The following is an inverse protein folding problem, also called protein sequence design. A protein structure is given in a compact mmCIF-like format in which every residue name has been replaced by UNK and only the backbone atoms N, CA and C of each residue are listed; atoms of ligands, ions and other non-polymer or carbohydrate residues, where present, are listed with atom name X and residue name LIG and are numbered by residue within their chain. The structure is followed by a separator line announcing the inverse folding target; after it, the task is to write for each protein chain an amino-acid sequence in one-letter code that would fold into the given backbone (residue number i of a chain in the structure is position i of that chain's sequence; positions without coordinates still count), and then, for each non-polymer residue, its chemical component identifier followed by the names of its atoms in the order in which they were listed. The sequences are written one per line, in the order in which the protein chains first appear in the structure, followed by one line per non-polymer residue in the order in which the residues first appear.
data_IF_526794426414
#
_entry.id   IF_526794426414
#
_cell.length_a   1.000
_cell.length_b   1.000
_cell.length_c   1.000
_cell.angle_alpha   90.00
_cell.angle_beta   90.00
_cell.angle_gamma   90.00
#
_symmetry.space_group_name_H-M   'P 1'
#
loop_
_entity.id
_entity.type
_entity.pdbx_description
1 polymer ?
#
# COMPACT_ATOMS: atom_id res chain seq x y z
N UNK A 1 17.57 -19.99 59.27
CA UNK A 1 17.95 -21.28 57.96
C UNK A 1 15.89 -21.00 57.75
N UNK A 2 15.17 -21.15 58.87
CA UNK A 2 13.56 -21.26 58.04
C UNK A 2 13.51 -20.20 57.06
N UNK A 3 13.65 -18.80 57.19
CA UNK A 3 13.13 -17.92 56.30
C UNK A 3 14.03 -17.66 54.89
N UNK A 4 15.43 -18.46 55.23
CA UNK A 4 15.93 -18.90 54.03
C UNK A 4 15.51 -19.47 52.90
N UNK A 5 15.42 -20.81 53.21
CA UNK A 5 14.36 -21.63 52.70
C UNK A 5 13.29 -21.50 52.27
N UNK A 6 11.90 -20.38 52.61
CA UNK A 6 10.80 -19.66 52.24
C UNK A 6 11.27 -18.40 50.90
N UNK A 7 12.45 -18.08 51.22
CA UNK A 7 12.77 -16.90 50.30
C UNK A 7 13.51 -17.64 49.12
N UNK A 8 14.53 -18.79 49.26
CA UNK A 8 14.57 -19.68 47.73
C UNK A 8 13.50 -20.36 46.90
N UNK A 9 12.69 -20.94 47.88
CA UNK A 9 11.20 -21.39 46.91
C UNK A 9 10.77 -20.30 46.41
N UNK A 10 10.54 -18.94 46.77
CA UNK A 10 9.48 -18.51 46.68
C UNK A 10 9.98 -17.86 44.81
N UNK A 11 11.51 -16.98 44.87
CA UNK A 11 12.06 -16.70 43.90
C UNK A 11 12.42 -17.86 42.70
N UNK A 12 12.65 -19.15 43.32
CA UNK A 12 12.70 -20.73 42.10
C UNK A 12 11.08 -20.50 41.79
N UNK A 13 9.80 -20.11 42.52
CA UNK A 13 8.49 -20.20 41.83
C UNK A 13 8.77 -19.49 40.55
N UNK A 14 9.03 -17.88 41.15
CA UNK A 14 9.17 -17.29 39.74
C UNK A 14 9.71 -16.72 38.52
N UNK A 15 10.84 -17.54 38.94
CA UNK A 15 11.72 -17.73 37.95
C UNK A 15 11.20 -18.80 36.82
N UNK A 16 10.88 -19.71 37.30
CA UNK A 16 9.86 -21.20 36.26
C UNK A 16 8.44 -20.15 35.71
N UNK A 17 7.95 -19.63 36.66
CA UNK A 17 6.56 -18.74 35.29
C UNK A 17 6.87 -17.94 34.66
N UNK A 18 8.14 -17.33 34.56
CA UNK A 18 8.67 -16.46 34.13
C UNK A 18 9.49 -16.77 32.91
N UNK A 19 9.69 -18.14 32.80
CA UNK A 19 10.79 -18.99 31.59
C UNK A 19 9.63 -19.20 30.79
N UNK A 20 8.44 -19.55 30.99
CA UNK A 20 7.31 -19.50 29.98
C UNK A 20 7.02 -18.45 29.11
N UNK A 21 7.75 -17.30 29.13
CA UNK A 21 7.27 -16.40 28.38
C UNK A 21 7.99 -15.69 27.15
N UNK A 22 7.11 -16.28 25.92
CA UNK A 22 7.19 -16.24 24.07
C UNK A 22 7.01 -15.07 23.65
N UNK A 23 8.27 -14.20 23.24
CA UNK A 23 7.73 -12.83 22.86
C UNK A 23 8.26 -12.88 20.89
N UNK A 24 8.53 -14.09 20.56
CA UNK A 24 8.16 -14.33 19.25
C UNK A 24 6.49 -14.39 18.81
N UNK A 25 5.10 -14.78 19.69
CA UNK A 25 4.21 -14.60 19.56
C UNK A 25 3.14 -13.76 20.11
N UNK A 26 2.14 -13.59 19.80
CA UNK A 26 1.15 -12.86 20.42
C UNK A 26 0.86 -13.07 21.94
N UNK A 27 1.15 -12.41 22.81
CA UNK A 27 1.06 -12.24 24.19
C UNK A 27 -0.18 -12.75 24.59
N UNK A 28 -0.52 -13.13 26.21
CA UNK A 28 -1.57 -13.49 27.09
C UNK A 28 -2.44 -12.01 26.64
N UNK A 29 -3.49 -12.18 27.19
CA UNK A 29 -4.55 -11.02 27.21
C UNK A 29 -5.33 -11.14 28.71
N UNK A 30 -5.42 -10.37 29.07
CA UNK A 30 -6.10 -10.20 30.39
C UNK A 30 -7.46 -9.46 30.43
N UNK A 31 -8.69 -10.06 30.29
CA UNK A 31 -10.18 -9.33 29.75
C UNK A 31 -10.13 -8.62 28.32
N UNK A 32 -9.69 -9.35 27.17
CA UNK A 32 -9.80 -9.05 25.92
C UNK A 32 -11.76 -9.07 25.39
N UNK A 33 -12.30 -8.08 25.90
CA UNK A 33 -13.65 -7.98 25.80
C UNK A 33 -14.27 -7.07 24.45
N UNK A 34 -13.38 -6.61 23.84
CA UNK A 34 -13.70 -5.44 22.91
C UNK A 34 -12.41 -5.42 22.11
N UNK A 35 -11.58 -6.53 21.94
CA UNK A 35 -10.38 -6.16 21.02
C UNK A 35 -10.50 -6.79 19.78
N UNK A 36 -11.18 -7.87 19.42
CA UNK A 36 -11.66 -8.20 18.11
C UNK A 36 -12.96 -7.72 17.84
N UNK A 37 -12.98 -7.16 16.37
CA UNK A 37 -14.07 -6.41 15.80
C UNK A 37 -14.77 -7.79 15.64
N UNK A 38 -16.54 -7.16 16.30
CA UNK A 38 -17.99 -7.93 15.75
C UNK A 38 -18.24 -7.21 14.08
N UNK A 39 -17.73 -5.90 14.05
CA UNK A 39 -17.78 -5.94 12.44
C UNK A 39 -16.99 -6.08 11.48
N UNK A 40 -17.43 -6.49 10.45
CA UNK A 40 -16.30 -6.59 9.39
C UNK A 40 -15.43 -5.68 9.03
N UNK A 41 -13.93 -5.90 9.65
CA UNK A 41 -13.11 -5.04 8.98
C UNK A 41 -12.70 -4.97 7.69
N UNK A 42 -11.92 -3.42 7.01
CA UNK A 42 -11.37 -3.96 5.61
C UNK A 42 -9.99 -4.82 5.53
N UNK A 43 -9.95 -5.54 4.89
CA UNK A 43 -8.90 -6.57 4.48
C UNK A 43 -9.10 -8.14 5.59
N UNK A 44 -10.17 -7.80 6.29
CA UNK A 44 -10.50 -9.24 7.26
C UNK A 44 -10.65 -10.07 6.13
N UNK A 45 -10.41 -11.75 7.01
CA UNK A 45 -10.97 -12.81 6.66
C UNK A 45 -12.47 -12.68 7.20
N UNK A 46 -12.95 -13.16 6.03
CA UNK A 46 -15.12 -13.52 6.05
C UNK A 46 -15.40 -15.03 5.85
N UNK A 47 -15.49 -15.59 6.22
CA UNK A 47 -16.40 -16.83 5.88
C UNK A 47 -17.40 -16.96 5.03
N UNK A 48 -18.53 -15.73 4.91
CA UNK A 48 -19.32 -15.24 4.48
C UNK A 48 -19.53 -14.99 2.98
N UNK A 49 -18.52 -14.85 2.31
CA UNK A 49 -18.08 -13.79 0.99
C UNK A 49 -17.21 -15.04 0.28
N UNK A 50 -17.62 -14.96 -1.12
CA UNK A 50 -16.93 -15.49 -1.99
C UNK A 50 -15.11 -15.57 -1.60
N UNK A 51 -14.45 -16.16 -1.88
CA UNK A 51 -12.98 -16.26 -1.75
C UNK A 51 -12.44 -16.33 -0.45
N UNK A 52 -13.46 -15.96 0.33
CA UNK A 52 -13.02 -16.21 2.10
C UNK A 52 -12.53 -14.59 2.04
N UNK A 53 -13.02 -13.40 1.34
CA UNK A 53 -12.33 -11.93 1.65
C UNK A 53 -13.82 -11.30 1.91
N UNK A 54 -13.63 -10.31 2.72
CA UNK A 54 -14.36 -9.29 2.71
C UNK A 54 -14.97 -8.11 1.43
N UNK A 55 -13.55 -8.17 0.93
CA UNK A 55 -13.37 -6.62 -0.04
C UNK A 55 -13.73 -7.36 -1.19
N UNK A 56 -15.25 -7.40 -1.73
CA UNK A 56 -15.90 -8.11 -2.89
C UNK A 56 -15.79 -6.76 -3.91
N UNK A 57 -16.09 -7.35 -4.98
CA UNK A 57 -16.44 -6.59 -6.27
C UNK A 57 -17.38 -5.92 -6.45
N UNK A 58 -17.69 -4.48 -6.90
CA UNK A 58 -18.93 -3.84 -6.95
C UNK A 58 -19.27 -4.53 -8.18
N UNK A 59 -20.60 -3.82 -8.16
CA UNK A 59 -21.08 -4.38 -9.89
C UNK A 59 -20.67 -3.63 -10.56
N UNK A 60 -20.33 -4.22 -11.91
CA UNK A 60 -20.22 -4.11 -13.01
C UNK A 60 -20.81 -2.67 -13.73
N UNK A 61 -20.42 -1.52 -14.01
CA UNK A 61 -20.98 -0.37 -14.77
C UNK A 61 -21.21 0.62 -13.46
N UNK A 62 -20.84 -0.10 -12.28
CA UNK A 62 -21.46 0.84 -11.37
C UNK A 62 -20.81 2.23 -11.21
N UNK A 63 -21.35 3.42 -10.92
CA UNK A 63 -20.87 4.62 -10.37
C UNK A 63 -21.33 5.61 -9.48
N UNK A 64 -20.37 5.38 -8.19
CA UNK A 64 -20.29 6.20 -7.16
C UNK A 64 -20.67 8.12 -7.27
N UNK A 65 -20.84 8.08 -6.36
CA UNK A 65 -21.24 9.91 -5.88
C UNK A 65 -19.96 10.21 -5.92
N UNK A 66 -19.37 11.28 -6.77
CA UNK A 66 -18.00 11.81 -7.01
C UNK A 66 -16.81 11.31 -8.28
N UNK A 67 -17.22 10.53 -8.85
CA UNK A 67 -16.06 9.62 -9.84
C UNK A 67 -16.77 9.90 -11.23
N UNK A 68 -15.99 9.94 -11.80
CA UNK A 68 -16.42 10.21 -13.83
C UNK A 68 -15.64 9.15 -14.06
N UNK A 69 -16.24 7.99 -14.76
CA UNK A 69 -15.45 7.34 -15.57
C UNK A 69 -14.47 7.85 -16.48
N UNK A 70 -13.11 7.10 -16.83
CA UNK A 70 -12.56 7.63 -18.14
C UNK A 70 -13.47 6.87 -19.68
N UNK A 71 -13.07 8.20 -20.28
CA UNK A 71 -13.80 7.82 -21.98
C UNK A 71 -13.22 7.19 -22.76
N UNK A 72 -11.57 7.36 -22.90
CA UNK A 72 -10.71 7.05 -23.86
C UNK A 72 -10.85 5.04 -23.59
N UNK A 73 -11.03 4.56 -24.82
CA UNK A 73 -10.92 3.31 -24.81
C UNK A 73 -9.49 2.34 -24.71
N UNK A 74 -8.86 1.44 -23.94
CA UNK A 74 -7.72 1.08 -24.32
C UNK A 74 -7.24 0.33 -25.74
N UNK A 75 -7.35 1.67 -26.50
CA UNK A 75 -6.32 0.98 -28.06
C UNK A 75 -5.90 2.13 -28.45
N UNK A 76 -5.04 1.68 -29.13
CA UNK A 76 -3.87 2.82 -29.92
C UNK A 76 -4.63 4.13 -30.25
N UNK A 77 -5.66 3.77 -31.11
CA UNK A 77 -6.92 5.05 -31.46
C UNK A 77 -7.16 5.88 -30.12
N UNK A 78 -7.76 5.20 -29.24
CA UNK A 78 -7.22 5.82 -27.95
C UNK A 78 -6.86 6.15 -27.58
N UNK A 79 -5.46 6.04 -27.16
CA UNK A 79 -4.26 6.67 -26.84
C UNK A 79 -3.94 7.95 -27.74
N UNK A 80 -4.17 7.90 -28.83
CA UNK A 80 -3.36 8.83 -30.02
C UNK A 80 -4.75 10.41 -29.56
N UNK A 81 -5.75 9.78 -29.37
CA UNK A 81 -6.81 11.02 -29.38
C UNK A 81 -7.09 11.75 -27.97
N UNK A 82 -6.71 10.32 -27.03
CA UNK A 82 -6.56 11.74 -25.84
C UNK A 82 -5.00 12.57 -25.80
N UNK A 83 -3.97 11.62 -26.43
CA UNK A 83 -2.63 12.11 -26.50
C UNK A 83 -2.77 14.00 -26.77
N UNK A 84 -3.68 14.22 -28.29
CA UNK A 84 -3.82 15.11 -29.02
C UNK A 84 -4.84 16.29 -28.56
N UNK A 85 -6.18 15.75 -28.03
CA UNK A 85 -7.58 16.23 -27.37
C UNK A 85 -7.24 16.24 -25.68
N UNK A 86 -6.95 15.66 -24.78
CA UNK A 86 -7.15 15.56 -23.48
C UNK A 86 -5.75 16.27 -22.75
N UNK A 87 -6.73 17.42 -21.67
CA UNK A 87 -6.37 18.54 -20.97
C UNK A 87 -6.11 18.06 -19.40
N UNK A 88 -5.20 18.59 -18.90
CA UNK A 88 -5.64 18.13 -17.07
C UNK A 88 -6.50 19.58 -16.54
N UNK A 89 -7.46 19.18 -15.92
CA UNK A 89 -8.47 20.07 -15.14
C UNK A 89 -7.92 20.52 -14.34
N UNK A 90 -6.40 20.77 -13.99
CA UNK A 90 -6.17 21.66 -12.60
C UNK A 90 -6.29 23.14 -13.04
N UNK A 91 -5.81 23.20 -11.82
CA UNK A 91 -5.62 24.90 -11.89
C UNK A 91 -3.78 25.30 -11.83
N UNK A 92 -3.55 26.66 -11.65
CA UNK A 92 -2.15 26.73 -11.44
C UNK A 92 -1.48 26.66 -9.71
N UNK A 93 -2.47 26.99 -9.07
CA UNK A 93 -2.38 26.77 -7.32
C UNK A 93 -2.23 25.13 -7.23
N UNK A 94 -3.09 24.35 -8.00
CA UNK A 94 -2.78 22.73 -7.27
C UNK A 94 -1.90 21.89 -8.15
N UNK A 95 -1.06 22.55 -9.01
CA UNK A 95 -0.20 22.05 -9.56
C UNK A 95 1.39 22.14 -8.77
N UNK A 96 1.37 23.49 -8.06
CA UNK A 96 2.33 24.20 -7.35
C UNK A 96 2.30 23.64 -6.19
N UNK A 97 1.70 22.42 -5.35
CA UNK A 97 1.21 21.97 -3.95
C UNK A 97 2.75 21.14 -3.57
N UNK A 98 3.54 21.06 -4.27
CA UNK A 98 4.73 19.94 -4.37
C UNK A 98 4.16 18.24 -4.32
N UNK A 99 3.25 18.68 -4.31
CA UNK A 99 2.41 16.73 -3.87
C UNK A 99 3.11 16.08 -5.00
N UNK A 100 3.00 16.78 -6.60
CA UNK A 100 3.46 15.66 -7.56
C UNK A 100 4.46 15.17 -7.37
N UNK A 101 5.85 16.10 -6.73
CA UNK A 101 7.12 15.27 -6.12
C UNK A 101 6.92 14.42 -5.58
N UNK A 102 6.05 14.35 -4.25
CA UNK A 102 6.51 13.10 -3.32
C UNK A 102 5.60 11.61 -4.17
N UNK A 103 4.22 12.04 -4.75
CA UNK A 103 4.13 10.81 -5.50
C UNK A 103 5.36 10.22 -6.52
N UNK A 104 5.77 11.02 -6.95
CA UNK A 104 6.64 10.47 -8.44
C UNK A 104 8.08 9.92 -7.47
N UNK A 105 8.26 10.63 -6.46
CA UNK A 105 9.40 9.72 -5.50
C UNK A 105 9.15 8.61 -5.02
N UNK A 106 7.39 8.31 -4.61
CA UNK A 106 7.21 6.93 -4.12
C UNK A 106 6.84 5.73 -5.08
N UNK A 107 6.21 6.39 -6.40
CA UNK A 107 5.53 5.24 -7.39
C UNK A 107 6.25 5.32 -8.60
N UNK A 108 7.22 5.92 -9.07
CA UNK A 108 7.67 6.23 -10.31
C UNK A 108 8.98 5.91 -10.48
N UNK A 109 10.02 6.33 -9.28
CA UNK A 109 11.46 6.64 -8.69
C UNK A 109 12.05 5.25 -8.83
N UNK A 110 11.60 4.26 -8.77
CA UNK A 110 12.12 2.52 -9.01
C UNK A 110 12.61 2.45 -10.52
N UNK A 111 11.69 2.73 -11.18
CA UNK A 111 11.54 2.27 -12.49
C UNK A 111 12.70 3.51 -13.31
N UNK A 112 11.81 5.09 -13.21
CA UNK A 112 12.12 6.09 -13.99
C UNK A 112 13.40 6.99 -13.98
N UNK A 113 14.04 6.41 -12.77
CA UNK A 113 15.05 7.18 -11.90
C UNK A 113 14.48 8.63 -11.15
N UNK A 114 15.05 9.69 -10.36
CA UNK A 114 14.94 10.96 -10.05
C UNK A 114 14.72 11.92 -10.63
N UNK A 115 15.13 11.84 -12.10
CA UNK A 115 15.03 13.00 -12.76
C UNK A 115 13.78 12.19 -14.08
N UNK A 116 13.67 11.37 -14.13
CA UNK A 116 12.80 10.93 -15.42
C UNK A 116 13.79 10.28 -16.60
N UNK A 117 15.29 9.82 -16.50
CA UNK A 117 16.16 9.39 -16.91
C UNK A 117 16.20 8.50 -17.37
N UNK A 118 15.53 7.26 -17.13
CA UNK A 118 15.29 5.68 -16.83
C UNK A 118 16.54 5.09 -16.55
N UNK A 119 16.77 6.18 -14.91
CA UNK A 119 18.10 5.28 -14.51
C UNK A 119 17.69 4.72 -12.90
N UNK A 120 16.57 4.46 -13.53
CA UNK A 120 15.74 3.89 -11.93
C UNK A 120 16.93 3.09 -10.84
N UNK A 121 16.63 2.26 -9.71
CA UNK A 121 17.23 1.65 -9.01
C UNK A 121 17.16 -0.02 -9.43
N UNK A 122 16.09 -0.15 -10.19
CA UNK A 122 16.23 -1.40 -11.09
C UNK A 122 16.36 -2.26 -11.62
N UNK A 123 16.95 -0.71 -12.70
CA UNK A 123 17.77 -1.07 -14.13
C UNK A 123 19.60 -0.81 -13.74
N UNK A 124 19.81 0.05 -12.72
CA UNK A 124 21.36 -0.04 -12.19
C UNK A 124 21.08 -1.22 -11.35
N UNK A 125 20.00 -1.78 -11.16
CA UNK A 125 20.72 -3.44 -10.59
C UNK A 125 20.14 -4.33 -11.62
N UNK A 126 20.13 -4.20 -12.85
CA UNK A 126 20.10 -4.87 -13.72
C UNK A 126 18.53 -6.08 -13.88
N UNK A 127 17.66 -5.59 -13.04
CA UNK A 127 16.51 -6.48 -12.94
C UNK A 127 15.20 -6.20 -14.15
N UNK A 128 15.47 -5.31 -14.16
CA UNK A 128 14.90 -4.86 -15.71
C UNK A 128 15.43 -4.00 -16.73
N UNK A 129 15.40 -3.72 -18.19
CA UNK A 129 15.98 -3.19 -18.75
C UNK A 129 14.84 -2.09 -19.70
N UNK A 130 15.54 -1.48 -20.31
CA UNK A 130 15.09 -0.66 -21.62
C UNK A 130 13.55 0.26 -21.34
N UNK A 131 13.87 0.86 -20.06
CA UNK A 131 12.99 2.31 -19.80
C UNK A 131 13.85 3.04 -20.39
N UNK A 132 13.11 3.83 -20.77
CA UNK A 132 13.45 5.51 -21.95
C UNK A 132 13.68 6.35 -20.94
N UNK A 133 14.44 7.72 -21.45
CA UNK A 133 14.64 8.74 -21.04
C UNK A 133 13.11 9.65 -21.45
N UNK A 134 12.75 10.57 -20.35
CA UNK A 134 11.37 10.97 -21.19
C UNK A 134 12.15 12.71 -22.50
N UNK A 135 13.54 12.61 -22.14
CA UNK A 135 13.97 13.36 -23.32
C UNK A 135 13.78 12.66 -25.23
N UNK A 136 13.92 11.78 -24.53
CA UNK A 136 13.88 10.82 -26.35
C UNK A 136 12.21 10.23 -26.56
N UNK A 137 11.31 10.78 -26.31
CA UNK A 137 9.88 10.29 -26.34
C UNK A 137 9.22 12.24 -26.09
N UNK A 138 8.12 12.41 -27.46
CA UNK A 138 6.99 13.47 -26.93
C UNK A 138 5.72 12.96 -26.79
N UNK A 139 5.71 13.42 -25.24
CA UNK A 139 4.50 13.36 -24.29
C UNK A 139 3.90 14.88 -24.30
N UNK A 140 2.63 14.20 -24.24
CA UNK A 140 1.69 15.58 -23.64
C UNK A 140 1.06 15.46 -22.26
N UNK A 141 0.13 16.27 -21.66
CA UNK A 141 -0.49 15.90 -20.02
C UNK A 141 -1.59 15.14 -20.50
N UNK A 142 -2.22 14.36 -21.74
CA UNK A 142 -3.09 13.62 -21.90
C UNK A 142 -2.54 12.35 -22.76
N UNK A 143 -0.90 12.23 -22.25
CA UNK A 143 -0.48 11.34 -22.58
C UNK A 143 -0.36 9.79 -21.53
N UNK A 144 -1.64 9.51 -21.66
CA UNK A 144 -2.29 8.26 -20.14
C UNK A 144 -2.92 6.95 -20.77
#
# INVERSE_FOLDING_TARGET
MKRIYKITLLVGITILVSSCHNNSAPNYQYFPNMYESLAYEPYSEAKIFKGGKEGQLPAEGSINRGFEPYEYENSTAGYELAKANLKSPLDSIERNSGKGKELFEIYCISCHGATGNGKGKLVEREKFLGVPSYKDREITEGSI
#
